data_IF_316143679438
#
_entry.id   IF_316143679438
#
_cell.length_a   1.000
_cell.length_b   1.000
_cell.length_c   1.000
_cell.angle_alpha   90.00
_cell.angle_beta   90.00
_cell.angle_gamma   90.00
#
_symmetry.space_group_name_H-M   'P 1'
#
loop_
_entity.id
_entity.type
_entity.pdbx_description
1 polymer ?
#
# COMPACT_ATOMS: atom_id res chain seq x y z
N UNK A 1 29.88 -26.00 -47.02
CA UNK A 1 29.48 -25.18 -46.28
C UNK A 1 28.84 -25.98 -45.25
N UNK A 2 29.29 -25.80 -44.11
CA UNK A 2 29.28 -26.35 -42.53
C UNK A 2 27.98 -25.58 -42.27
N UNK A 3 26.61 -26.03 -42.21
CA UNK A 3 25.86 -25.71 -41.18
C UNK A 3 26.21 -25.56 -39.61
N UNK A 4 26.33 -24.71 -38.84
CA UNK A 4 26.43 -24.40 -37.67
C UNK A 4 25.94 -24.15 -36.50
N UNK A 5 25.09 -25.60 -36.17
CA UNK A 5 23.87 -25.83 -35.75
C UNK A 5 24.20 -25.15 -34.03
N UNK A 6 23.80 -24.22 -33.54
CA UNK A 6 24.16 -23.52 -32.27
C UNK A 6 23.56 -24.61 -30.84
N UNK A 7 24.20 -25.08 -30.30
CA UNK A 7 23.96 -25.74 -29.29
C UNK A 7 23.27 -25.08 -28.19
N UNK A 8 22.44 -24.25 -28.16
CA UNK A 8 22.13 -23.27 -26.76
C UNK A 8 22.35 -24.02 -25.28
N UNK A 9 23.35 -23.52 -24.70
CA UNK A 9 23.78 -23.95 -23.77
C UNK A 9 22.93 -23.90 -22.15
N UNK A 10 22.04 -25.10 -22.22
CA UNK A 10 21.40 -25.08 -20.80
C UNK A 10 22.27 -24.83 -19.24
N UNK A 11 22.72 -23.83 -19.36
CA UNK A 11 23.31 -23.58 -17.87
C UNK A 11 22.63 -24.16 -16.68
N UNK A 12 22.60 -24.80 -16.27
CA UNK A 12 21.74 -25.32 -14.74
C UNK A 12 22.81 -24.46 -13.99
N UNK A 13 21.62 -22.85 -13.59
CA UNK A 13 21.81 -22.74 -12.48
C UNK A 13 20.85 -21.66 -12.11
N UNK A 14 19.62 -21.91 -11.91
CA UNK A 14 18.71 -21.09 -11.70
C UNK A 14 18.63 -20.50 -10.26
N UNK A 15 19.45 -19.54 -10.63
CA UNK A 15 18.84 -19.17 -9.28
C UNK A 15 17.45 -18.88 -8.65
N UNK A 16 17.27 -18.76 -7.41
CA UNK A 16 15.49 -18.74 -6.87
C UNK A 16 15.38 -17.71 -7.56
N UNK A 17 14.18 -17.60 -7.98
CA UNK A 17 13.06 -16.53 -8.67
C UNK A 17 13.63 -15.75 -7.08
N UNK A 18 13.84 -14.50 -7.72
CA UNK A 18 13.65 -13.15 -6.43
C UNK A 18 12.48 -12.00 -6.82
N UNK A 19 12.43 -11.53 -5.14
CA UNK A 19 11.80 -10.17 -5.51
C UNK A 19 12.58 -9.24 -6.20
N UNK A 20 11.48 -7.95 -6.96
CA UNK A 20 12.72 -6.60 -7.58
C UNK A 20 12.81 -5.94 -5.83
N UNK A 21 14.37 -5.39 -5.78
CA UNK A 21 14.66 -4.65 -4.71
C UNK A 21 13.72 -3.67 -4.05
N UNK A 22 13.32 -2.47 -5.38
CA UNK A 22 12.05 -1.55 -5.14
C UNK A 22 10.78 -2.02 -4.77
N UNK A 23 10.33 -3.07 -4.89
CA UNK A 23 9.09 -3.77 -4.60
C UNK A 23 9.12 -4.08 -3.16
N UNK A 24 10.24 -4.72 -2.85
CA UNK A 24 10.71 -4.90 -1.23
C UNK A 24 10.80 -3.75 -0.71
N UNK A 25 11.38 -2.85 -1.02
CA UNK A 25 11.36 -1.64 -0.25
C UNK A 25 10.21 -0.75 -0.06
N UNK A 26 9.68 -0.81 -0.97
CA UNK A 26 7.44 -0.33 -1.30
C UNK A 26 7.33 -1.46 0.14
N UNK A 27 6.88 -2.36 -0.34
CA UNK A 27 6.34 -3.47 0.97
C UNK A 27 6.41 -3.48 2.33
N UNK A 28 8.08 -3.48 2.77
CA UNK A 28 8.33 -2.33 4.14
C UNK A 28 8.30 -1.57 4.35
N UNK A 29 8.19 -0.51 3.57
CA UNK A 29 7.51 0.94 4.08
C UNK A 29 6.13 0.79 4.30
N UNK A 30 5.36 0.38 3.31
CA UNK A 30 3.68 0.01 3.73
C UNK A 30 3.50 -0.81 4.69
N UNK A 31 4.18 -1.79 5.04
CA UNK A 31 4.42 -3.05 6.41
C UNK A 31 4.19 -1.89 8.20
N UNK A 32 5.64 -0.87 7.38
CA UNK A 32 6.30 -0.05 8.61
C UNK A 32 5.15 0.69 9.06
N UNK A 33 4.34 1.63 8.45
CA UNK A 33 3.23 2.51 8.09
C UNK A 33 1.91 2.04 8.70
N UNK A 34 1.04 0.98 8.30
CA UNK A 34 0.19 0.13 7.96
C UNK A 34 0.43 -1.03 8.42
N UNK A 35 1.18 -1.56 9.74
CA UNK A 35 0.82 -3.09 9.80
C UNK A 35 -0.31 -4.19 9.91
N UNK A 36 0.17 -5.11 8.64
CA UNK A 36 -0.74 -6.08 8.72
C UNK A 36 -1.65 -6.52 9.75
N UNK A 37 -1.03 -6.69 11.00
CA UNK A 37 -1.79 -7.09 11.96
C UNK A 37 -2.60 -5.92 12.90
N UNK A 38 -3.08 -4.61 12.10
CA UNK A 38 -4.35 -4.28 12.32
C UNK A 38 -5.20 -4.30 11.73
N UNK A 39 -5.26 -5.43 10.40
CA UNK A 39 -6.25 -5.85 9.47
C UNK A 39 -6.69 -6.69 10.20
N UNK A 40 -8.21 -6.84 10.03
CA UNK A 40 -9.00 -7.61 10.48
C UNK A 40 -9.07 -9.09 10.18
N UNK A 41 -8.67 -9.75 10.69
CA UNK A 41 -8.02 -11.44 10.27
C UNK A 41 -9.61 -12.27 10.42
N UNK A 42 -10.66 -11.94 10.63
CA UNK A 42 -11.57 -12.52 10.23
C UNK A 42 -12.13 -12.87 8.77
N UNK A 43 -11.91 -11.79 8.10
CA UNK A 43 -12.21 -11.38 6.51
C UNK A 43 -10.94 -11.12 5.77
N UNK A 44 -10.30 -10.26 6.26
CA UNK A 44 -9.22 -9.36 5.16
C UNK A 44 -8.69 -10.09 4.66
N UNK A 45 -8.15 -9.83 3.07
CA UNK A 45 -6.71 -9.95 2.56
C UNK A 45 -6.08 -8.92 2.15
N UNK A 46 -5.24 -8.34 3.50
CA UNK A 46 -4.28 -7.30 3.00
C UNK A 46 -3.12 -8.30 3.39
N UNK A 47 -2.20 -7.29 2.28
CA UNK A 47 -0.74 -7.51 2.42
C UNK A 47 -0.29 -7.47 1.12
N UNK A 48 0.71 -8.48 0.44
CA UNK A 48 1.58 -8.39 -0.80
C UNK A 48 0.69 -9.69 -1.97
N UNK A 49 -0.15 -9.41 -2.96
CA UNK A 49 -1.34 -10.23 -2.69
C UNK A 49 -0.47 -10.94 -4.16
N UNK A 50 -0.08 -9.89 -5.31
CA UNK A 50 0.66 -10.30 -6.83
C UNK A 50 2.38 -10.28 -5.87
N UNK A 51 3.39 -11.30 -6.13
CA UNK A 51 4.54 -10.95 -6.31
C UNK A 51 5.06 -11.66 -7.91
N UNK A 52 5.60 -10.59 -8.44
CA UNK A 52 6.20 -10.71 -9.71
C UNK A 52 7.75 -11.27 -9.49
N UNK A 53 8.02 -12.01 -10.19
CA UNK A 53 9.77 -12.36 -10.34
C UNK A 53 10.22 -11.34 -11.10
N UNK A 54 11.71 -11.34 -10.27
CA UNK A 54 12.63 -10.44 -10.74
C UNK A 54 13.15 -10.62 -12.32
N UNK A 55 13.20 -9.65 -12.86
CA UNK A 55 13.88 -10.13 -14.26
C UNK A 55 15.39 -8.97 -14.43
N UNK A 56 16.71 -9.10 -14.50
CA UNK A 56 17.26 -7.58 -14.29
C UNK A 56 17.63 -7.18 -15.37
N UNK A 57 17.20 -8.15 -16.25
CA UNK A 57 17.20 -7.85 -17.79
C UNK A 57 15.85 -6.51 -18.10
N UNK A 58 14.72 -6.49 -17.21
CA UNK A 58 13.84 -6.48 -17.60
C UNK A 58 13.36 -4.41 -16.89
N UNK A 59 14.15 -3.61 -17.84
CA UNK A 59 13.72 -1.92 -16.90
C UNK A 59 12.71 -1.75 -16.62
N UNK A 60 12.51 -1.53 -15.21
CA UNK A 60 11.15 -0.88 -14.67
C UNK A 60 11.36 0.53 -14.35
N UNK A 61 10.31 1.34 -13.79
CA UNK A 61 10.73 2.80 -13.98
C UNK A 61 10.66 2.95 -12.27
N UNK A 62 10.88 1.69 -11.58
CA UNK A 62 11.01 1.93 -10.22
C UNK A 62 9.93 3.30 -8.93
N UNK A 63 8.95 2.69 -9.80
CA UNK A 63 7.88 3.47 -8.98
C UNK A 63 6.18 2.84 -8.44
N UNK A 64 5.36 3.60 -8.30
CA UNK A 64 4.48 2.91 -7.82
C UNK A 64 3.30 3.50 -7.76
N UNK A 65 2.22 2.24 -8.57
CA UNK A 65 0.78 3.47 -9.10
C UNK A 65 0.10 2.88 -7.76
N UNK A 66 -0.63 4.31 -7.46
CA UNK A 66 -1.90 4.09 -6.24
C UNK A 66 -3.24 4.37 -6.85
N UNK A 67 -4.04 2.98 -6.47
CA UNK A 67 -5.60 3.04 -6.86
C UNK A 67 -6.39 2.75 -5.63
N UNK A 68 -7.50 2.97 -5.63
CA UNK A 68 -8.69 2.19 -4.75
C UNK A 68 -8.71 1.09 -5.16
N UNK A 69 -8.92 1.19 -6.51
CA UNK A 69 -9.72 -0.39 -7.01
C UNK A 69 -8.75 -0.87 -8.50
N UNK A 70 -7.81 -1.63 -8.42
CA UNK A 70 -7.24 -2.03 -9.61
C UNK A 70 -8.29 -3.36 -10.76
N UNK A 71 -8.43 -2.34 -11.31
CA UNK A 71 -9.63 -2.44 -12.63
C UNK A 71 -8.50 -2.56 -13.92
N UNK A 72 -9.22 -3.07 -14.78
CA UNK A 72 -8.69 -3.99 -16.07
C UNK A 72 -7.61 -2.17 -16.55
N UNK A 73 -8.45 -1.48 -16.94
CA UNK A 73 -7.85 0.20 -17.33
C UNK A 73 -6.56 0.46 -16.55
N UNK A 74 -6.87 0.35 -15.22
CA UNK A 74 -5.51 0.63 -14.04
C UNK A 74 -4.19 -0.61 -14.33
N UNK A 75 -4.63 -1.84 -14.48
CA UNK A 75 -3.54 -2.60 -14.48
C UNK A 75 -3.14 -2.31 -16.00
N UNK A 76 -4.06 -1.88 -17.24
CA UNK A 76 -3.36 -0.75 -18.59
C UNK A 76 -2.66 -0.23 -18.32
N UNK A 77 -2.75 1.06 -17.80
CA UNK A 77 -2.32 2.42 -17.25
C UNK A 77 -0.42 1.76 -16.09
N UNK A 78 -0.66 0.70 -15.30
CA UNK A 78 0.33 0.58 -14.75
C UNK A 78 1.75 -0.52 -15.33
N UNK A 79 0.79 -1.10 -16.89
CA UNK A 79 1.73 -1.82 -17.69
C UNK A 79 2.57 -0.31 -18.52
N UNK A 80 1.61 0.33 -19.03
CA UNK A 80 2.08 1.54 -20.04
C UNK A 80 3.05 2.19 -19.35
N UNK A 81 3.01 2.49 -17.90
CA UNK A 81 3.82 3.34 -17.35
C UNK A 81 4.96 2.58 -16.87
N UNK A 82 5.09 1.09 -16.51
CA UNK A 82 6.13 0.13 -16.54
C UNK A 82 6.45 0.31 -15.08
N UNK A 83 5.03 0.69 -13.98
CA UNK A 83 5.29 0.65 -13.02
C UNK A 83 6.09 -0.58 -12.46
N UNK A 84 6.35 -0.55 -11.25
CA UNK A 84 7.29 -1.79 -10.47
C UNK A 84 6.38 -2.43 -9.66
N UNK A 85 5.33 -2.07 -8.53
CA UNK A 85 4.15 -2.05 -8.01
C UNK A 85 3.06 -1.49 -8.31
N UNK A 86 2.05 -1.94 -7.93
CA UNK A 86 0.53 -1.31 -8.23
C UNK A 86 -0.04 -1.30 -5.89
N UNK A 87 -0.02 -0.56 -5.75
CA UNK A 87 -0.47 -0.36 -3.94
C UNK A 87 -2.07 0.18 -4.40
N UNK A 88 -3.09 -1.01 -4.47
CA UNK A 88 -4.52 -0.88 -4.37
C UNK A 88 -4.93 -1.04 -2.82
N UNK A 89 -5.76 0.45 -2.50
CA UNK A 89 -6.90 -0.25 -1.42
C UNK A 89 -7.61 -1.30 -1.24
N UNK A 90 -8.02 -1.53 -2.07
CA UNK A 90 -8.75 -3.01 -2.21
C UNK A 90 -8.29 -4.28 -2.68
N UNK A 91 -8.35 -5.03 -1.98
CA UNK A 91 -7.74 -6.21 -2.47
C UNK A 91 -8.42 -6.82 -3.61
N UNK A 92 -7.41 -7.01 -4.40
CA UNK A 92 -7.99 -7.49 -6.01
C UNK A 92 -8.35 -8.85 -5.87
N UNK A 93 -7.42 -9.93 -4.68
CA UNK A 93 -8.01 -11.15 -4.30
C UNK A 93 -8.69 -11.30 -3.19
N UNK A 94 -9.70 -10.53 -3.41
CA UNK A 94 -10.95 -10.85 -1.77
C UNK A 94 -10.60 -12.17 -0.98
N UNK A 95 -11.08 -13.15 -2.02
CA UNK A 95 -11.14 -14.72 -1.99
C UNK A 95 -10.65 -15.69 -2.69
N UNK A 96 -10.10 -16.41 -1.85
CA UNK A 96 -9.20 -17.24 -2.64
C UNK A 96 -9.70 -17.76 -4.23
N UNK A 97 -8.34 -17.74 -5.09
CA UNK A 97 -8.66 -18.09 -6.12
C UNK A 97 -8.50 -19.80 -6.40
N UNK A 98 -9.52 -20.30 -7.06
CA UNK A 98 -9.48 -21.67 -7.18
C UNK A 98 -8.34 -22.10 -8.73
N UNK A 99 -8.44 -21.31 -9.54
CA UNK A 99 -7.64 -21.10 -10.73
C UNK A 99 -7.17 -19.40 -11.35
N UNK A 100 -6.46 -19.85 -12.34
CA UNK A 100 -5.77 -18.35 -12.71
C UNK A 100 -5.31 -18.20 -14.25
N UNK A 101 -6.89 -17.59 -14.67
CA UNK A 101 -7.32 -18.33 -16.34
C UNK A 101 -7.16 -16.64 -17.07
N UNK A 102 -7.01 -16.50 -18.43
CA UNK A 102 -7.98 -15.64 -19.14
C UNK A 102 -9.19 -15.60 -19.15
N UNK A 103 -9.85 -16.43 -18.63
CA UNK A 103 -11.36 -16.23 -19.04
C UNK A 103 -11.85 -15.08 -17.80
N UNK A 104 -11.64 -14.94 -16.98
CA UNK A 104 -11.81 -13.83 -16.10
C UNK A 104 -11.21 -12.89 -16.10
N UNK A 105 -11.86 -11.56 -15.85
CA UNK A 105 -11.07 -10.96 -16.12
C UNK A 105 -10.07 -9.80 -14.66
N UNK A 106 -10.67 -10.19 -13.95
CA UNK A 106 -9.43 -10.28 -12.78
C UNK A 106 -8.34 -11.35 -12.54
N UNK A 107 -8.50 -11.87 -13.32
CA UNK A 107 -7.20 -13.12 -12.90
C UNK A 107 -6.87 -12.55 -14.79
N UNK A 108 -6.93 -12.13 -15.56
CA UNK A 108 -6.19 -12.14 -16.81
C UNK A 108 -5.91 -10.23 -16.43
N UNK A 109 -5.89 -9.71 -15.44
CA UNK A 109 -4.90 -8.42 -14.84
C UNK A 109 -3.98 -8.61 -14.07
N UNK A 110 -4.21 -9.71 -13.52
CA UNK A 110 -3.06 -10.73 -12.56
C UNK A 110 -2.47 -11.07 -13.31
N UNK A 111 -2.70 -12.19 -13.87
CA UNK A 111 -1.33 -12.44 -15.25
C UNK A 111 -0.65 -12.13 -16.19
N UNK A 112 -1.08 -10.61 -16.48
CA UNK A 112 -0.80 -9.78 -17.29
C UNK A 112 0.63 -8.82 -16.15
N UNK A 113 -0.29 -8.02 -15.46
CA UNK A 113 0.88 -7.80 -14.57
C UNK A 113 1.94 -8.71 -13.97
N UNK A 114 1.75 -9.58 -13.37
CA UNK A 114 2.99 -10.80 -13.76
C UNK A 114 3.89 -11.02 -14.42
N UNK A 115 2.88 -10.82 -15.87
CA UNK A 115 4.05 -11.21 -17.03
C UNK A 115 4.78 -9.94 -17.25
N UNK A 116 4.46 -9.08 -16.29
CA UNK A 116 4.98 -7.01 -17.28
C UNK A 116 5.81 -7.25 -15.60
N UNK A 117 6.31 -8.19 -14.79
CA UNK A 117 7.00 -7.41 -13.80
C UNK A 117 6.35 -7.16 -12.62
N UNK A 118 5.12 -6.79 -13.00
CA UNK A 118 4.67 -5.81 -11.96
C UNK A 118 3.99 -6.26 -10.44
N UNK A 119 4.01 -6.07 -9.34
CA UNK A 119 3.34 -6.80 -8.06
C UNK A 119 2.24 -6.09 -7.73
N UNK A 120 1.18 -6.53 -6.72
CA UNK A 120 0.07 -6.08 -6.04
C UNK A 120 0.38 -6.30 -4.79
N UNK A 121 0.23 -4.73 -4.09
CA UNK A 121 -0.08 -4.74 -2.10
C UNK A 121 -1.40 -3.99 -2.59
N UNK A 122 -1.79 -4.78 -0.77
CA UNK A 122 -3.11 -4.23 -0.55
C UNK A 122 -3.34 -3.80 0.81
N UNK A 123 -2.99 -2.61 1.33
CA UNK A 123 -3.24 -2.25 2.64
C UNK A 123 -4.21 -2.36 3.49
N UNK A 124 -5.82 -2.20 2.49
CA UNK A 124 -7.36 -2.26 2.71
C UNK A 124 -7.36 -1.90 4.55
N UNK A 125 -7.83 -3.08 5.31
CA UNK A 125 -8.46 -2.30 6.46
C UNK A 125 -7.38 -2.07 7.65
N UNK A 126 -5.84 -2.25 7.37
CA UNK A 126 -4.54 -2.16 8.29
C UNK A 126 -4.68 -0.46 8.12
N UNK A 127 -4.78 0.01 6.76
CA UNK A 127 -5.11 1.54 6.54
C UNK A 127 -6.00 2.39 7.24
N UNK A 128 -7.23 1.87 7.32
CA UNK A 128 -8.41 2.18 8.05
C UNK A 128 -8.24 2.09 9.24
N UNK A 129 -7.53 1.14 10.31
CA UNK A 129 -7.40 0.77 11.60
C UNK A 129 -6.05 1.38 11.96
N UNK A 130 -5.16 1.82 11.48
CA UNK A 130 -3.87 2.41 11.27
C UNK A 130 -3.93 4.06 12.22
N UNK A 131 -2.92 4.29 12.88
CA UNK A 131 -3.45 5.70 13.50
C UNK A 131 -2.52 6.47 12.81
N UNK A 132 -3.67 7.89 12.56
CA UNK A 132 -3.19 8.84 11.36
C UNK A 132 -3.50 8.35 10.27
N UNK A 133 -4.12 6.86 9.70
CA UNK A 133 -4.65 6.51 8.79
C UNK A 133 -5.59 6.80 8.38
N UNK A 134 -6.72 6.32 7.05
CA UNK A 134 -7.66 6.82 6.35
C UNK A 134 -8.82 7.46 6.92
N UNK A 135 -9.10 6.40 8.13
CA UNK A 135 -10.14 7.28 9.01
C UNK A 135 -9.48 8.71 9.75
N UNK A 136 -8.22 8.91 10.34
CA UNK A 136 -7.99 9.86 10.64
C UNK A 136 -8.03 11.29 9.83
N UNK A 137 -7.11 10.79 8.47
CA UNK A 137 -7.48 11.87 7.43
C UNK A 137 -8.98 11.99 6.89
N UNK A 138 -9.60 11.29 7.02
CA UNK A 138 -11.35 11.66 6.82
C UNK A 138 -11.59 12.76 7.67
N UNK A 139 -12.06 12.02 8.96
CA UNK A 139 -11.89 13.12 10.70
C UNK A 139 -11.36 14.53 10.07
N UNK A 140 -9.94 14.28 10.07
CA UNK A 140 -9.21 15.99 9.41
C UNK A 140 -10.08 16.49 8.70
N UNK A 141 -10.64 16.21 7.10
CA UNK A 141 -11.18 17.01 6.12
C UNK A 141 -12.83 17.23 6.56
N UNK A 142 -13.32 16.47 7.31
CA UNK A 142 -14.62 16.83 7.12
C UNK A 142 -14.82 17.91 8.86
N UNK A 143 -13.42 17.55 9.48
CA UNK A 143 -13.43 18.67 10.87
C UNK A 143 -13.02 20.17 10.57
N UNK A 144 -12.18 19.89 8.83
CA UNK A 144 -11.61 21.39 8.91
C UNK A 144 -10.10 21.56 10.08
N UNK A 145 -9.83 20.64 10.95
CA UNK A 145 -8.73 20.63 11.91
C UNK A 145 -7.91 19.31 11.89
N UNK A 146 -6.93 19.70 11.52
CA UNK A 146 -5.72 18.63 10.69
C UNK A 146 -5.31 17.50 12.42
N UNK A 147 -5.56 16.55 12.29
CA UNK A 147 -4.45 16.09 13.28
C UNK A 147 -3.33 16.26 13.36
N UNK A 148 -2.96 16.85 14.91
CA UNK A 148 -1.60 16.93 15.68
C UNK A 148 -0.65 15.23 15.59
N UNK A 149 -0.14 15.12 14.36
CA UNK A 149 0.86 14.20 14.32
C UNK A 149 1.93 13.94 16.02
N UNK A 150 2.47 14.62 16.70
CA UNK A 150 3.13 14.83 17.46
C UNK A 150 2.56 14.04 18.69
N UNK A 151 1.09 14.24 18.28
CA UNK A 151 0.48 13.31 19.70
C UNK A 151 0.59 11.82 19.40
N UNK A 152 0.34 11.81 18.19
CA UNK A 152 0.38 9.75 17.43
C UNK A 152 1.03 9.30 17.93
N UNK A 153 2.55 9.90 18.52
CA UNK A 153 3.14 8.77 18.97
C UNK A 153 3.21 8.65 20.41
N UNK A 154 2.68 9.11 21.65
CA UNK A 154 2.66 9.49 22.66
C UNK A 154 1.39 8.34 23.53
N UNK A 155 0.63 7.96 22.40
CA UNK A 155 -0.66 6.89 23.36
C UNK A 155 -0.18 5.57 22.33
N UNK A 156 0.29 4.93 22.06
CA UNK A 156 1.25 3.62 22.00
C UNK A 156 0.90 2.79 23.16
N UNK A 157 0.23 1.65 23.33
CA UNK A 157 0.21 1.03 24.74
C UNK A 157 1.78 0.24 24.99
N UNK A 158 2.21 0.25 25.94
CA UNK A 158 3.42 0.49 26.75
C UNK A 158 3.71 -1.36 25.88
N UNK A 159 4.93 -1.57 25.28
CA UNK A 159 4.90 -2.02 25.18
C UNK A 159 5.39 -3.29 26.15
N UNK A 160 5.33 -4.88 26.04
CA UNK A 160 5.38 -5.74 27.03
C UNK A 160 7.00 -5.84 27.74
N UNK A 161 7.86 -5.37 28.43
CA UNK A 161 8.93 -5.92 28.87
C UNK A 161 9.63 -6.44 28.34
N UNK A 162 10.30 -6.46 27.21
CA UNK A 162 11.86 -7.43 27.21
C UNK A 162 12.60 -6.94 28.05
N UNK A 163 13.45 -7.94 28.58
CA UNK A 163 14.40 -7.77 29.63
C UNK A 163 15.56 -7.69 29.05
N UNK A 164 16.59 -6.67 29.96
CA UNK A 164 17.28 -5.72 29.38
C UNK A 164 18.79 -5.90 28.91
N UNK A 165 19.30 -5.88 27.53
CA UNK A 165 20.68 -5.78 26.97
C UNK A 165 21.01 -4.43 26.74
N UNK A 166 21.92 -4.57 27.66
CA UNK A 166 23.18 -3.42 27.55
C UNK A 166 23.49 -2.39 26.65
N UNK A 167 22.72 -0.95 27.66
CA UNK A 167 23.72 0.35 27.02
C UNK A 167 25.29 0.31 26.28
N UNK A 168 26.06 0.71 25.50
CA UNK A 168 25.97 2.23 24.56
C UNK A 168 26.71 1.34 23.61
N UNK A 169 27.19 2.87 22.53
CA UNK A 169 26.78 4.91 22.78
C UNK A 169 26.01 5.06 21.43
N UNK A 170 25.27 6.31 21.78
CA UNK A 170 25.34 7.87 21.31
C UNK A 170 25.45 7.59 20.05
N UNK A 171 24.06 8.78 19.54
CA UNK A 171 24.34 9.51 18.38
C UNK A 171 25.01 9.09 17.18
N UNK A 172 24.52 8.66 16.47
CA UNK A 172 24.65 8.97 14.89
C UNK A 172 23.89 9.99 14.34
N UNK A 173 24.09 10.65 13.08
CA UNK A 173 22.88 11.91 12.50
C UNK A 173 21.80 10.84 11.96
N UNK A 174 20.72 11.80 11.96
CA UNK A 174 19.54 10.99 11.50
C UNK A 174 19.71 11.56 10.00
N UNK A 175 20.27 11.10 8.76
CA UNK A 175 20.31 11.52 7.81
C UNK A 175 19.38 11.29 7.38
N UNK A 176 18.69 12.63 6.10
CA UNK A 176 17.26 13.21 5.56
C UNK A 176 17.36 11.47 4.61
N UNK A 177 16.16 11.12 5.09
CA UNK A 177 15.52 9.87 4.32
C UNK A 177 14.63 10.78 3.47
N UNK A 178 14.56 11.25 2.12
CA UNK A 178 13.99 11.89 1.37
C UNK A 178 12.65 11.45 0.33
N UNK A 179 12.19 10.19 1.61
CA UNK A 179 11.06 9.78 1.51
C UNK A 179 10.11 9.86 2.89
N UNK A 180 10.70 10.55 3.27
CA UNK A 180 10.03 11.07 4.89
C UNK A 180 9.89 12.06 5.15
N UNK A 181 9.56 13.34 4.03
CA UNK A 181 9.30 14.94 4.36
C UNK A 181 7.93 14.90 5.02
N UNK A 182 7.78 15.39 5.74
CA UNK A 182 7.00 15.53 6.99
C UNK A 182 6.01 16.61 6.59
N UNK A 183 6.17 17.08 4.93
CA UNK A 183 5.59 18.14 4.38
C UNK A 183 4.75 17.16 3.94
N UNK A 184 2.97 17.09 3.64
CA UNK A 184 2.60 16.72 2.83
C UNK A 184 2.38 17.66 1.45
N UNK A 185 2.18 16.90 0.15
CA UNK A 185 1.93 17.43 -0.79
C UNK A 185 0.85 17.82 -0.96
N UNK A 186 0.19 19.19 -0.99
CA UNK A 186 -1.06 19.90 -0.80
C UNK A 186 -1.65 19.24 -2.34
N UNK A 187 -2.25 18.09 -2.61
CA UNK A 187 -2.60 18.34 -3.95
C UNK A 187 -4.17 18.72 -3.80
N UNK A 188 -4.38 20.31 -4.31
CA UNK A 188 -5.04 20.64 -4.78
C UNK A 188 -6.45 19.68 -5.60
N UNK A 189 -7.34 19.57 -5.59
CA UNK A 189 -8.53 18.64 -6.48
C UNK A 189 -7.79 19.39 -7.94
N UNK A 190 -7.19 19.25 -8.19
CA UNK A 190 -7.07 19.88 -9.88
C UNK A 190 -8.21 18.30 -10.52
N UNK A 191 -9.41 19.63 -11.22
CA UNK A 191 -10.57 18.99 -11.78
C UNK A 191 -10.42 17.70 -12.63
N UNK A 192 -10.24 16.45 -12.24
CA UNK A 192 -10.25 15.48 -13.22
C UNK A 192 -11.53 15.56 -14.20
N UNK A 193 -11.66 15.71 -15.73
CA UNK A 193 -12.89 15.77 -16.67
C UNK A 193 -14.22 14.74 -16.27
N UNK A 194 -13.80 14.31 -15.25
CA UNK A 194 -14.99 13.49 -14.75
C UNK A 194 -15.83 14.26 -13.54
N UNK A 195 -15.68 15.24 -13.42
CA UNK A 195 -16.36 15.78 -12.00
C UNK A 195 -16.94 16.68 -12.72
N UNK A 196 -17.88 16.08 -13.44
CA UNK A 196 -19.34 16.96 -14.02
C UNK A 196 -19.94 17.43 -12.41
N UNK A 197 -19.81 18.62 -12.60
CA UNK A 197 -20.66 19.58 -11.74
C UNK A 197 -21.02 19.67 -9.73
N UNK A 198 -19.52 20.34 -9.34
CA UNK A 198 -19.92 20.78 -8.46
C UNK A 198 -19.72 22.22 -7.98
N UNK A 199 -19.66 22.43 -9.14
CA UNK A 199 -20.32 24.05 -9.21
C UNK A 199 -21.59 24.46 -9.43
N UNK A 200 -21.54 25.01 -8.63
CA UNK A 200 -23.21 25.97 -8.55
C UNK A 200 -23.98 25.95 -7.64
N UNK A 201 -23.64 25.39 -6.29
CA UNK A 201 -24.37 25.52 -5.07
C UNK A 201 -22.85 26.25 -4.13
N UNK A 202 -23.02 27.32 -3.70
CA UNK A 202 -22.56 27.89 -2.34
C UNK A 202 -22.94 27.18 -1.48
N UNK A 203 -23.38 26.37 -0.96
CA UNK A 203 -23.82 25.16 -0.03
C UNK A 203 -22.56 25.16 0.02
N UNK A 204 -21.64 25.22 0.69
CA UNK A 204 -20.34 24.81 1.46
C UNK A 204 -20.59 24.25 2.57
N UNK A 205 -20.53 23.00 2.81
CA UNK A 205 -20.82 22.07 3.82
C UNK A 205 -20.88 22.94 5.03
N UNK A 206 -21.75 22.83 5.76
CA UNK A 206 -21.84 24.03 7.18
C UNK A 206 -21.99 22.63 7.95
N UNK A 207 -20.36 21.96 8.32
CA UNK A 207 -20.05 21.15 9.15
C UNK A 207 -20.65 22.01 10.70
N UNK A 208 -21.41 21.93 11.07
CA UNK A 208 -21.63 22.42 12.55
C UNK A 208 -20.25 22.12 13.84
N UNK A 209 -19.77 23.60 13.49
CA UNK A 209 -18.98 24.23 14.48
C UNK A 209 -19.01 23.43 16.03
N UNK A 210 -19.16 22.43 16.24
CA UNK A 210 -19.05 21.26 17.57
C UNK A 210 -17.93 20.68 18.17
N UNK A 211 -17.16 21.31 18.98
CA UNK A 211 -15.65 20.50 19.06
C UNK A 211 -16.27 18.76 19.01
N UNK A 212 -15.15 18.54 18.48
CA UNK A 212 -15.01 16.54 18.52
C UNK A 212 -14.08 16.66 19.57
N UNK A 213 -14.06 15.91 20.77
CA UNK A 213 -13.16 15.38 21.58
C UNK A 213 -12.81 13.59 21.49
N UNK A 214 -11.85 13.63 20.68
CA UNK A 214 -10.93 12.22 20.21
C UNK A 214 -10.87 11.03 21.32
N UNK A 215 -11.56 9.81 21.09
CA UNK A 215 -11.31 9.29 22.66
C UNK A 215 -10.77 7.90 21.68
N UNK A 216 -9.71 7.65 22.52
CA UNK A 216 -9.11 6.07 21.92
C UNK A 216 -10.02 5.04 21.98
N UNK A 217 -9.98 4.18 20.84
CA UNK A 217 -11.39 3.37 20.00
C UNK A 217 -10.64 1.92 21.35
N UNK A 218 -11.82 1.99 22.12
CA UNK A 218 -11.29 0.77 23.40
C UNK A 218 -11.74 -0.15 22.53
N UNK A 219 -10.96 -1.77 22.51
CA UNK A 219 -11.83 -2.68 21.64
C UNK A 219 -13.07 -3.06 22.19
N UNK A 220 -14.05 -3.28 21.27
CA UNK A 220 -15.47 -3.60 21.66
C UNK A 220 -15.91 -4.91 22.63
N UNK A 221 -16.02 -4.83 23.51
CA UNK A 221 -16.13 -5.52 24.71
C UNK A 221 -17.67 -6.26 24.11
N UNK A 222 -17.82 -7.21 23.45
CA UNK A 222 -19.56 -8.03 22.93
C UNK A 222 -19.48 -9.18 24.27
N UNK A 223 -20.85 -9.14 24.85
CA UNK A 223 -20.48 -10.24 25.56
C UNK A 223 -20.84 -11.85 24.84
N UNK A 224 -19.75 -12.93 25.37
CA UNK A 224 -19.42 -13.51 24.75
C UNK A 224 -18.53 -13.91 23.30
N UNK A 225 -18.04 -13.14 22.96
CA UNK A 225 -16.83 -13.29 22.23
C UNK A 225 -15.07 -12.96 22.88
N UNK A 226 -13.99 -13.71 22.88
CA UNK A 226 -13.34 -13.45 23.10
C UNK A 226 -12.35 -12.11 22.97
#
# INVERSE_FOLDING_TARGET
MFAATAKKAFSKMSNPPTTAPYTRAVVSAMRKLYPESLADKSFDNTGLLLESPFDPLRRQMNSVLLTVDLTKAVADEAIERNDSIVVAYHPIIFRGLKSLTLQDTQQQSLLRLAAEGISVYSPHTAVDCARGGLGDWLADVVTGTPTDRSQLDQDAPPSRPVSPAKKSPSKLDVHDDPFTTQKRPTYMLQHHPSQLSLQENEKALKLGNRDHKRYPIAAPSVPGYP
#
